data_IF_550218173734
#
_entry.id   IF_550218173734
#
_cell.length_a   1.000
_cell.length_b   1.000
_cell.length_c   1.000
_cell.angle_alpha   90.00
_cell.angle_beta   90.00
_cell.angle_gamma   90.00
#
_symmetry.space_group_name_H-M   'P 1'
#
loop_
_entity.id
_entity.type
_entity.pdbx_description
1 polymer ?
#
# COMPACT_ATOMS: atom_id res chain seq x y z
N UNK A 1 21.49 4.03 -13.58
CA UNK A 1 21.73 4.46 -12.14
C UNK A 1 21.94 6.49 -12.32
N UNK A 2 20.66 6.73 -11.93
CA UNK A 2 20.47 7.76 -11.78
C UNK A 2 21.02 9.06 -10.86
N UNK A 3 21.81 9.52 -11.19
CA UNK A 3 23.10 10.37 -9.83
C UNK A 3 21.79 11.42 -10.00
N UNK A 4 21.47 11.09 -8.74
CA UNK A 4 20.62 12.11 -7.70
C UNK A 4 21.41 13.58 -7.27
N UNK A 5 21.15 14.85 -7.54
CA UNK A 5 21.87 16.02 -7.40
C UNK A 5 21.77 15.85 -5.76
N UNK A 6 23.18 16.79 -5.26
CA UNK A 6 22.78 17.38 -3.75
C UNK A 6 21.61 17.81 -3.16
N UNK A 7 21.34 18.82 -4.67
CA UNK A 7 19.91 19.37 -4.20
C UNK A 7 19.36 18.88 -3.92
N UNK A 8 19.05 17.93 -4.97
CA UNK A 8 17.84 16.98 -4.59
C UNK A 8 17.67 16.47 -3.15
N UNK A 9 18.56 15.65 -3.30
CA UNK A 9 18.67 15.59 -1.85
C UNK A 9 18.68 16.25 -0.70
N UNK A 10 18.57 17.31 -0.33
CA UNK A 10 18.52 18.05 0.46
C UNK A 10 17.11 18.46 0.73
N UNK A 11 16.37 18.76 -0.36
CA UNK A 11 15.53 19.17 -0.70
C UNK A 11 13.90 18.14 -0.10
N UNK A 12 14.44 16.69 -0.46
CA UNK A 12 14.03 15.53 0.10
C UNK A 12 14.05 15.13 1.60
N UNK A 13 14.99 15.73 2.10
CA UNK A 13 14.98 15.60 3.42
C UNK A 13 14.31 16.78 4.20
N UNK A 14 14.87 18.36 3.85
CA UNK A 14 13.81 19.42 4.57
C UNK A 14 12.61 18.75 4.00
N UNK A 15 12.09 18.26 3.36
CA UNK A 15 10.56 17.79 3.31
C UNK A 15 9.83 16.71 3.88
N UNK A 16 10.58 15.49 4.12
CA UNK A 16 10.74 14.47 4.88
C UNK A 16 10.54 15.13 6.81
N UNK A 17 11.66 15.89 7.07
CA UNK A 17 11.33 16.28 8.03
C UNK A 17 10.07 17.24 8.38
N UNK A 18 9.75 18.29 7.50
CA UNK A 18 8.78 19.10 7.64
C UNK A 18 7.21 18.18 7.78
N UNK A 19 7.03 17.10 7.11
CA UNK A 19 6.01 16.52 6.84
C UNK A 19 6.11 15.42 8.10
N UNK A 20 6.98 15.05 9.14
CA UNK A 20 6.98 14.53 10.28
C UNK A 20 6.65 15.32 11.68
N UNK A 21 6.82 16.25 11.78
CA UNK A 21 6.19 17.27 12.65
C UNK A 21 4.97 18.27 12.05
N UNK A 22 4.62 17.83 10.85
CA UNK A 22 3.38 18.61 10.88
C UNK A 22 1.99 17.56 11.38
N UNK A 23 1.37 18.38 12.40
CA UNK A 23 0.37 17.91 13.22
C UNK A 23 -1.03 16.76 11.93
N UNK A 24 -0.92 15.59 12.24
CA UNK A 24 -2.13 15.33 10.71
C UNK A 24 -1.65 15.05 10.26
N UNK A 25 -0.10 14.58 9.40
CA UNK A 25 0.24 14.34 8.31
C UNK A 25 0.99 13.15 8.76
N UNK A 26 0.78 12.24 7.86
CA UNK A 26 1.20 10.56 8.16
C UNK A 26 2.94 10.64 7.48
N UNK A 27 3.64 9.74 8.15
CA UNK A 27 5.18 10.00 7.61
C UNK A 27 5.20 8.79 6.48
N UNK A 28 6.42 8.64 5.67
CA UNK A 28 6.38 7.67 4.99
C UNK A 28 6.34 6.28 5.40
N UNK A 29 6.99 6.40 6.30
CA UNK A 29 6.96 4.77 7.42
C UNK A 29 5.43 4.32 7.51
N UNK A 30 4.39 5.26 8.33
CA UNK A 30 3.04 4.76 8.60
C UNK A 30 2.28 4.66 7.07
N UNK A 31 3.13 5.50 5.73
CA UNK A 31 2.25 5.09 4.37
C UNK A 31 2.29 3.52 4.03
N UNK A 32 3.80 3.13 4.34
CA UNK A 32 4.07 1.67 3.90
C UNK A 32 3.21 0.74 4.93
N UNK A 33 3.20 1.14 6.07
CA UNK A 33 2.22 0.30 7.18
C UNK A 33 0.47 0.19 6.70
N UNK A 34 -0.02 1.20 5.85
CA UNK A 34 -1.18 1.31 5.34
C UNK A 34 -1.79 0.93 4.22
N UNK A 35 -0.21 0.70 3.50
CA UNK A 35 -0.31 0.66 1.91
C UNK A 35 -1.31 -0.12 1.67
N UNK A 36 -1.65 -1.78 2.20
CA UNK A 36 -2.41 -2.90 2.12
C UNK A 36 -4.52 -2.61 2.70
N UNK A 37 -3.92 -2.06 3.46
CA UNK A 37 -5.76 -1.10 4.10
C UNK A 37 -5.98 -0.17 2.97
N UNK A 38 -5.08 0.68 2.40
CA UNK A 38 -5.38 1.57 1.46
C UNK A 38 -6.29 0.49 0.06
N UNK A 39 -5.27 -0.10 -0.18
CA UNK A 39 -5.92 -1.31 -1.28
C UNK A 39 -7.08 -1.95 -1.07
N UNK A 40 -7.14 -2.34 -0.35
CA UNK A 40 -8.13 -3.25 0.17
C UNK A 40 -9.45 -2.27 0.59
N UNK A 41 -9.68 -1.11 0.54
CA UNK A 41 -10.71 -0.13 1.37
C UNK A 41 -10.50 -0.33 2.43
N UNK A 42 -9.83 -1.27 3.76
CA UNK A 42 -9.86 -0.77 4.92
C UNK A 42 -10.16 0.38 5.53
N UNK A 43 -9.11 1.34 4.81
CA UNK A 43 -9.04 2.27 5.82
C UNK A 43 -10.08 3.31 6.31
N UNK A 44 -10.21 4.17 7.21
CA UNK A 44 -11.18 4.88 7.47
C UNK A 44 -11.35 6.65 7.11
N UNK A 45 -12.34 7.01 6.98
CA UNK A 45 -12.22 8.23 5.61
C UNK A 45 -11.51 8.70 5.99
N UNK A 46 -10.92 9.38 7.36
CA UNK A 46 -10.14 10.21 8.03
C UNK A 46 -8.60 9.21 7.77
N UNK A 47 -8.40 8.28 7.26
CA UNK A 47 -6.91 7.47 7.36
C UNK A 47 -7.11 7.52 5.49
N UNK A 48 -7.95 7.79 4.66
CA UNK A 48 -7.53 7.98 3.26
C UNK A 48 -7.31 9.19 3.16
N UNK A 49 -8.07 10.33 3.66
CA UNK A 49 -7.63 11.51 3.25
C UNK A 49 -6.36 12.17 3.85
N UNK A 50 -6.11 11.54 5.14
CA UNK A 50 -4.46 11.82 5.19
C UNK A 50 -3.04 11.34 4.37
N UNK A 51 -3.24 10.14 4.08
CA UNK A 51 -3.08 9.21 2.92
C UNK A 51 -2.65 9.53 1.53
N UNK A 52 -3.79 9.66 1.21
CA UNK A 52 -4.36 11.13 -0.47
C UNK A 52 -3.08 12.46 -0.13
N UNK A 53 -3.57 12.91 1.06
CA UNK A 53 -2.54 14.27 1.15
C UNK A 53 -1.43 14.00 1.26
N UNK A 54 -0.43 12.64 1.28
CA UNK A 54 1.09 12.52 1.49
C UNK A 54 0.71 12.23 0.06
N UNK A 55 0.43 11.29 -0.54
CA UNK A 55 0.99 10.90 -2.13
C UNK A 55 0.75 12.37 -2.81
N UNK A 56 -0.61 13.15 -2.69
CA UNK A 56 0.20 14.74 -3.30
C UNK A 56 1.70 15.37 -3.10
N UNK A 57 1.95 15.28 -1.62
CA UNK A 57 3.35 15.93 -1.47
C UNK A 57 4.40 15.34 -1.21
N UNK A 58 4.93 14.49 -1.46
CA UNK A 58 5.74 13.08 -1.67
C UNK A 58 5.58 12.29 -2.71
N UNK A 59 6.90 12.50 -3.73
CA UNK A 59 6.98 11.51 -5.16
C UNK A 59 7.61 10.07 -4.61
N UNK A 60 8.01 10.42 -3.68
CA UNK A 60 8.96 8.45 -3.71
C UNK A 60 7.45 7.51 -3.31
N UNK A 61 6.85 8.04 -1.98
CA UNK A 61 5.52 7.53 -1.70
C UNK A 61 4.35 7.12 -3.07
N UNK A 62 4.55 8.02 -4.10
CA UNK A 62 3.75 7.76 -5.09
C UNK A 62 4.39 6.98 -5.98
N UNK A 63 5.51 6.76 -6.24
CA UNK A 63 6.46 5.94 -6.80
C UNK A 63 6.65 4.84 -6.57
N UNK A 64 6.96 4.14 -5.08
CA UNK A 64 6.28 3.34 -3.85
C UNK A 64 5.57 2.62 -4.34
N UNK A 65 4.12 3.45 -4.39
CA UNK A 65 2.77 2.68 -4.63
C UNK A 65 2.64 2.16 -5.81
N UNK A 66 2.85 2.85 -6.80
CA UNK A 66 2.95 2.26 -8.19
C UNK A 66 4.13 1.29 -8.53
N UNK A 67 4.85 0.93 -7.56
CA UNK A 67 5.88 -0.17 -7.93
C UNK A 67 5.40 -1.34 -6.96
N UNK A 68 4.34 -1.45 -6.16
CA UNK A 68 4.18 -2.10 -4.88
C UNK A 68 2.73 -2.47 -6.34
N UNK A 69 1.99 -2.06 -6.90
CA UNK A 69 0.64 -2.62 -7.69
C UNK A 69 1.24 -3.53 -8.56
N UNK A 70 2.29 -2.68 -9.27
CA UNK A 70 2.83 -3.28 -10.69
C UNK A 70 3.41 -5.11 -10.15
N UNK A 71 4.26 -4.64 -8.70
CA UNK A 71 4.85 -6.15 -8.14
C UNK A 71 3.02 -7.10 -8.12
N UNK A 72 2.42 -6.19 -7.60
CA UNK A 72 1.11 -7.45 -7.29
C UNK A 72 0.39 -8.06 -8.58
N UNK A 73 0.67 -7.06 -9.54
CA UNK A 73 0.32 -7.83 -11.05
C UNK A 73 1.07 -8.54 -11.22
N UNK A 74 2.09 -8.08 -11.13
CA UNK A 74 3.13 -9.37 -11.73
C UNK A 74 3.18 -11.04 -10.92
N UNK A 75 2.83 -11.15 -10.12
CA UNK A 75 2.61 -12.14 -8.95
C UNK A 75 1.73 -12.64 -9.44
N UNK A 76 0.31 -12.31 -9.69
CA UNK A 76 -1.22 -12.51 -9.92
C UNK A 76 -1.06 -13.25 -11.19
N UNK A 77 -0.08 -12.81 -12.51
CA UNK A 77 0.23 -13.45 -13.89
C UNK A 77 1.01 -14.55 -13.78
N UNK A 78 2.44 -14.90 -12.69
CA UNK A 78 3.14 -15.47 -12.70
C UNK A 78 2.52 -16.78 -11.98
N UNK A 79 1.51 -16.30 -11.40
CA UNK A 79 0.64 -17.39 -10.32
C UNK A 79 -0.35 -17.99 -11.11
N UNK A 80 -0.60 -17.63 -12.36
CA UNK A 80 -1.89 -17.58 -13.27
C UNK A 80 -3.03 -17.92 -12.18
N UNK A 81 -3.15 -16.75 -11.44
CA UNK A 81 -4.57 -16.48 -10.64
C UNK A 81 -5.37 -15.49 -11.30
N UNK A 82 -6.12 -15.65 -12.01
CA UNK A 82 -7.53 -14.93 -12.67
C UNK A 82 -7.82 -13.88 -11.35
N UNK A 83 -7.91 -12.45 -11.73
CA UNK A 83 -8.47 -11.62 -11.04
C UNK A 83 -9.86 -12.00 -10.39
N UNK A 84 -10.66 -12.89 -10.60
CA UNK A 84 -11.95 -13.25 -10.41
C UNK A 84 -12.47 -14.74 -10.28
N UNK A 85 -10.96 -15.61 -10.36
CA UNK A 85 -11.32 -17.02 -9.82
C UNK A 85 -11.59 -17.02 -8.56
N UNK A 86 -12.87 -16.86 -7.65
CA UNK A 86 -13.58 -17.39 -6.94
C UNK A 86 -14.10 -18.67 -7.74
N UNK A 87 -14.13 -19.57 -7.06
CA UNK A 87 -14.54 -21.37 -7.71
C UNK A 87 -16.45 -20.96 -7.52
N UNK A 88 -16.94 -21.31 -8.42
CA UNK A 88 -18.38 -20.72 -8.15
C UNK A 88 -18.77 -21.35 -7.10
N UNK A 89 -18.12 -22.86 -6.79
CA UNK A 89 -18.58 -23.49 -5.65
C UNK A 89 -17.18 -23.79 -4.59
N UNK A 90 -17.26 -23.55 -3.28
CA UNK A 90 -15.86 -23.36 -2.82
C UNK A 90 -16.27 -24.61 -2.04
N UNK A 91 -14.79 -25.90 -2.01
CA UNK A 91 -14.93 -27.06 -1.54
C UNK A 91 -15.33 -27.31 -0.09
N UNK A 92 -16.36 -28.22 0.22
CA UNK A 92 -17.35 -28.45 1.11
C UNK A 92 -16.17 -28.95 2.66
N UNK A 93 -15.09 -29.53 2.54
CA UNK A 93 -13.90 -29.82 2.94
C UNK A 93 -13.25 -28.45 4.07
N UNK A 94 -13.37 -27.42 2.34
CA UNK A 94 -12.27 -26.43 3.29
C UNK A 94 -13.80 -25.79 4.25
N UNK A 95 -15.31 -25.54 4.05
CA UNK A 95 -15.98 -24.99 5.01
C UNK A 95 -15.77 -25.77 6.15
N UNK A 96 -15.57 -27.11 6.65
CA UNK A 96 -15.79 -27.62 6.81
C UNK A 96 -14.41 -27.48 8.15
N UNK A 97 -13.72 -27.52 7.60
CA UNK A 97 -12.13 -27.27 8.18
C UNK A 97 -12.14 -25.86 8.98
N UNK A 98 -12.91 -24.71 8.10
CA UNK A 98 -12.93 -23.29 9.06
C UNK A 98 -13.55 -23.59 10.14
N UNK A 99 -14.69 -24.19 9.71
CA UNK A 99 -15.64 -23.94 11.03
C UNK A 99 -15.30 -24.52 11.97
N UNK A 100 -14.51 -25.90 11.92
CA UNK A 100 -13.69 -26.55 13.46
C UNK A 100 -12.51 -25.68 14.10
N UNK A 101 -11.73 -25.11 13.25
CA UNK A 101 -11.13 -24.02 14.03
C UNK A 101 -11.82 -22.57 14.76
N UNK A 102 -13.07 -22.56 14.54
CA UNK A 102 -13.89 -21.23 15.52
C UNK A 102 -14.28 -21.92 16.66
N UNK A 103 -13.74 -23.30 16.87
CA UNK A 103 -14.17 -23.84 18.53
C UNK A 103 -12.84 -24.10 19.34
#
# INVERSE_FOLDING_TARGET
MKSESVLQRTVRWLKGQMLTHMPGMLTCRQFEDFILAYLDGELTRKQVAMFEMHLLVCRECRDYLASYKRTVEINKVVLGLPDDAVPDEVPADLIAAILKSKQ
#
